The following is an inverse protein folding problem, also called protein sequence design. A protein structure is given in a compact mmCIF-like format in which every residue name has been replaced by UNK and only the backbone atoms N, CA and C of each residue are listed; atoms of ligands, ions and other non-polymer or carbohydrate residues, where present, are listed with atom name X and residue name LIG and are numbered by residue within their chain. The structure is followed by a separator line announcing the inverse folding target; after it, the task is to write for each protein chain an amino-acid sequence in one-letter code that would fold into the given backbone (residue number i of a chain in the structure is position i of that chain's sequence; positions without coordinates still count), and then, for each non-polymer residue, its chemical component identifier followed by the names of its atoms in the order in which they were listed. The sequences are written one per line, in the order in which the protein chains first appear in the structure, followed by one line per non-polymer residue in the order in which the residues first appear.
data_IF_352680740705
#
_entry.id   IF_352680740705
#
_cell.length_a   1.000
_cell.length_b   1.000
_cell.length_c   1.000
_cell.angle_alpha   90.00
_cell.angle_beta   90.00
_cell.angle_gamma   90.00
#
_symmetry.space_group_name_H-M   'P 1'
#
loop_
_entity.id
_entity.type
_entity.pdbx_description
1 polymer ?
#
# COMPACT_ATOMS: atom_id res chain seq x y z
N UNK A 1 -50.90 -41.02 -42.02
CA UNK A 1 -50.31 -41.79 -40.97
C UNK A 1 -48.56 -41.70 -41.26
N UNK A 2 -47.52 -41.09 -40.19
CA UNK A 2 -47.41 -40.34 -39.14
C UNK A 2 -46.47 -39.55 -39.61
N UNK A 3 -47.33 -38.41 -38.74
CA UNK A 3 -45.81 -37.37 -38.75
C UNK A 3 -45.47 -37.73 -37.54
N UNK A 4 -43.54 -37.30 -37.81
CA UNK A 4 -42.99 -37.30 -36.53
C UNK A 4 -42.49 -36.02 -36.29
N UNK A 5 -43.43 -35.52 -35.18
CA UNK A 5 -43.21 -34.21 -34.69
C UNK A 5 -41.65 -34.25 -34.08
N UNK A 6 -41.17 -33.39 -34.39
CA UNK A 6 -39.45 -32.70 -34.01
C UNK A 6 -40.32 -32.01 -32.77
N UNK A 7 -39.73 -32.51 -31.71
CA UNK A 7 -39.63 -31.80 -29.95
C UNK A 7 -38.40 -30.94 -30.09
N UNK A 8 -38.67 -29.39 -30.52
CA UNK A 8 -37.74 -28.58 -29.85
C UNK A 8 -37.81 -28.60 -28.13
N UNK A 9 -36.81 -28.99 -27.58
CA UNK A 9 -36.76 -28.70 -25.99
C UNK A 9 -35.94 -27.39 -25.54
N UNK A 10 -36.59 -26.64 -25.93
CA UNK A 10 -36.16 -24.67 -25.34
C UNK A 10 -35.50 -25.02 -24.05
N UNK A 11 -34.35 -25.42 -24.43
CA UNK A 11 -33.30 -25.15 -23.17
C UNK A 11 -33.71 -23.54 -22.89
N UNK A 12 -34.36 -22.99 -22.28
CA UNK A 12 -34.38 -22.02 -21.39
C UNK A 12 -33.10 -21.65 -20.78
N UNK A 13 -32.42 -21.09 -21.42
CA UNK A 13 -30.86 -20.36 -21.52
C UNK A 13 -31.33 -19.29 -20.45
N UNK A 14 -31.14 -19.31 -18.68
CA UNK A 14 -31.75 -17.98 -17.86
C UNK A 14 -30.88 -17.33 -18.67
N UNK A 15 -31.23 -16.14 -19.19
CA UNK A 15 -30.12 -14.80 -19.63
C UNK A 15 -30.28 -13.78 -18.49
N UNK A 16 -29.43 -14.37 -17.35
CA UNK A 16 -28.48 -13.37 -16.82
C UNK A 16 -28.36 -12.13 -16.86
N UNK A 17 -29.23 -11.33 -16.55
CA UNK A 17 -29.30 -9.73 -17.04
C UNK A 17 -27.58 -9.16 -17.33
N UNK A 18 -27.14 -8.28 -18.28
CA UNK A 18 -26.25 -7.71 -18.45
C UNK A 18 -25.61 -6.96 -17.15
N UNK A 19 -26.37 -6.73 -15.84
CA UNK A 19 -26.22 -6.14 -14.55
C UNK A 19 -25.55 -7.10 -13.31
N UNK A 20 -26.19 -8.28 -13.69
CA UNK A 20 -25.88 -9.07 -13.00
C UNK A 20 -24.54 -10.10 -13.30
N UNK A 21 -23.71 -9.25 -13.71
CA UNK A 21 -22.75 -9.91 -14.49
C UNK A 21 -21.27 -8.83 -14.31
N UNK A 22 -21.73 -7.32 -13.26
CA UNK A 22 -20.87 -6.45 -12.71
C UNK A 22 -21.00 -6.70 -10.89
N UNK A 23 -19.69 -7.12 -10.85
CA UNK A 23 -19.38 -7.09 -9.31
C UNK A 23 -19.46 -8.57 -9.14
N UNK A 24 -19.06 -9.15 -9.87
CA UNK A 24 -18.24 -10.64 -9.28
C UNK A 24 -16.39 -10.45 -9.56
N UNK A 25 -16.26 -8.80 -8.70
CA UNK A 25 -14.87 -9.11 -8.18
C UNK A 25 -14.44 -10.09 -7.11
N UNK A 26 -13.75 -10.80 -7.50
CA UNK A 26 -12.87 -11.83 -7.00
C UNK A 26 -12.59 -11.26 -5.28
N UNK A 27 -13.50 -11.58 -4.38
CA UNK A 27 -13.26 -11.93 -3.12
C UNK A 27 -13.19 -13.19 -2.77
N UNK A 28 -11.63 -13.82 -2.76
CA UNK A 28 -11.24 -14.50 -1.14
C UNK A 28 -9.71 -14.21 -1.32
N UNK A 29 -8.89 -14.30 -0.13
CA UNK A 29 -9.24 -15.14 0.79
C UNK A 29 -10.06 -14.27 2.34
N UNK A 30 -10.82 -14.76 3.46
CA UNK A 30 -10.95 -15.16 4.26
C UNK A 30 -8.80 -15.24 4.81
N UNK A 31 -8.37 -13.79 5.11
CA UNK A 31 -6.81 -14.20 5.56
C UNK A 31 -6.57 -14.22 6.99
N UNK A 32 -7.67 -14.28 7.76
CA UNK A 32 -7.53 -14.30 8.98
C UNK A 32 -9.27 -15.34 9.61
N UNK A 33 -8.91 -16.18 10.31
CA UNK A 33 -9.77 -16.72 10.76
C UNK A 33 -9.99 -16.45 13.13
N UNK A 34 -11.36 -16.38 12.48
CA UNK A 34 -11.80 -15.73 14.24
C UNK A 34 -11.10 -16.98 15.08
N UNK A 35 -10.36 -17.20 16.11
CA UNK A 35 -10.12 -17.87 17.41
C UNK A 35 -10.95 -17.70 18.33
N UNK A 36 -11.18 -15.82 18.73
CA UNK A 36 -12.12 -15.75 19.78
C UNK A 36 -13.27 -14.63 19.42
N UNK A 37 -14.28 -14.49 19.86
CA UNK A 37 -15.35 -13.54 19.42
C UNK A 37 -15.59 -12.91 20.80
N UNK A 38 -16.05 -11.58 20.47
CA UNK A 38 -16.26 -10.67 21.43
C UNK A 38 -17.15 -10.39 22.86
N UNK A 39 -17.54 -11.83 22.85
CA UNK A 39 -18.57 -12.27 24.05
C UNK A 39 -18.14 -13.16 25.03
N UNK A 40 -16.60 -13.90 24.65
CA UNK A 40 -16.19 -14.87 25.94
C UNK A 40 -15.68 -14.27 26.30
N UNK A 41 -15.13 -14.82 28.11
CA UNK A 41 -14.23 -14.79 28.90
C UNK A 41 -12.74 -15.34 28.45
N UNK A 42 -11.79 -14.27 28.82
CA UNK A 42 -10.05 -14.61 28.45
C UNK A 42 -9.85 -16.44 29.06
N UNK A 43 -10.35 -17.30 28.00
CA UNK A 43 -9.56 -18.53 28.11
C UNK A 43 -8.07 -18.79 27.04
N UNK A 44 -6.76 -18.70 27.64
CA UNK A 44 -5.38 -18.08 27.51
C UNK A 44 -5.34 -18.91 25.64
N UNK A 45 -5.78 -19.37 25.31
CA UNK A 45 -5.49 -20.24 23.69
C UNK A 45 -5.13 -19.42 22.75
N UNK A 46 -4.06 -18.41 23.00
CA UNK A 46 -3.34 -17.35 22.11
C UNK A 46 -1.82 -17.84 21.57
N UNK A 47 -1.72 -17.83 20.01
CA UNK A 47 -0.72 -18.08 19.64
C UNK A 47 -0.01 -16.76 19.28
N UNK A 48 1.33 -16.71 19.30
CA UNK A 48 2.30 -16.02 18.70
C UNK A 48 1.65 -15.56 17.42
N UNK A 49 1.92 -14.47 16.76
CA UNK A 49 0.84 -13.68 15.90
C UNK A 49 -0.50 -13.14 15.91
N UNK A 50 -0.98 -14.12 16.77
CA UNK A 50 -2.41 -13.70 16.62
C UNK A 50 -2.75 -12.16 17.04
N UNK A 51 -3.62 -11.68 16.21
CA UNK A 51 -4.29 -10.18 15.94
C UNK A 51 -5.28 -10.12 17.23
N UNK A 52 -5.37 -9.23 18.30
CA UNK A 52 -6.01 -8.51 18.81
C UNK A 52 -6.56 -7.24 18.25
N UNK A 53 -8.06 -7.68 18.31
CA UNK A 53 -8.94 -5.90 18.12
C UNK A 53 -9.96 -6.15 19.05
N UNK A 54 -9.80 -4.21 19.47
CA UNK A 54 -10.31 -3.79 20.66
C UNK A 54 -11.70 -3.07 20.00
N UNK A 55 -12.86 -3.04 21.10
CA UNK A 55 -13.83 -2.68 20.11
C UNK A 55 -14.66 -1.57 21.58
N UNK A 56 -14.86 -0.63 21.45
CA UNK A 56 -15.39 0.32 21.84
C UNK A 56 -16.35 1.22 21.60
N UNK A 57 -17.91 1.05 21.58
CA UNK A 57 -18.94 1.64 21.50
C UNK A 57 -19.43 1.04 19.92
N UNK A 58 -18.81 0.15 19.67
CA UNK A 58 -19.15 -0.53 18.14
C UNK A 58 -17.78 -0.13 17.65
N UNK A 59 -17.13 0.90 17.98
CA UNK A 59 -15.98 1.29 17.01
C UNK A 59 -14.44 0.35 17.17
N UNK A 60 -13.91 0.20 16.94
CA UNK A 60 -12.19 -0.21 16.61
C UNK A 60 -11.49 1.11 17.06
N UNK A 61 -11.13 0.27 18.67
CA UNK A 61 -10.39 1.12 19.25
C UNK A 61 -8.56 1.20 19.26
N UNK A 62 -8.25 0.56 19.10
CA UNK A 62 -7.02 -0.88 18.98
C UNK A 62 -6.89 -1.91 18.12
N UNK A 63 -5.98 -2.08 17.73
CA UNK A 63 -5.15 -3.49 17.28
C UNK A 63 -3.93 -3.69 17.56
N UNK A 64 -3.62 -4.82 17.63
CA UNK A 64 -1.89 -5.28 17.88
C UNK A 64 -1.93 -6.89 17.62
N UNK A 65 -0.72 -7.24 17.85
CA UNK A 65 -0.06 -8.58 17.40
C UNK A 65 0.69 -9.21 18.59
N UNK A 66 -0.29 -10.67 19.39
CA UNK A 66 0.68 -10.89 20.43
C UNK A 66 1.79 -11.43 20.11
N UNK A 67 2.84 -11.79 21.18
CA UNK A 67 4.21 -12.00 20.61
C UNK A 67 4.37 -12.74 22.08
N UNK A 68 4.40 -14.15 21.68
CA UNK A 68 4.43 -15.24 22.70
C UNK A 68 5.83 -15.13 23.33
N UNK A 69 6.88 -14.92 22.76
CA UNK A 69 8.39 -14.93 23.82
C UNK A 69 8.22 -13.50 24.66
N UNK A 70 7.45 -12.94 24.92
CA UNK A 70 7.22 -11.75 25.93
C UNK A 70 6.09 -12.03 26.66
N UNK A 71 4.89 -12.58 26.06
CA UNK A 71 3.83 -12.69 26.33
C UNK A 71 3.01 -11.11 26.34
N UNK A 72 3.57 -10.68 25.36
CA UNK A 72 2.82 -9.41 25.44
C UNK A 72 2.35 -8.83 23.88
N UNK A 73 1.13 -8.03 23.87
CA UNK A 73 0.60 -7.34 22.53
C UNK A 73 1.89 -6.18 21.87
N UNK A 74 2.18 -5.89 20.38
CA UNK A 74 2.76 -5.62 20.06
C UNK A 74 1.79 -4.23 19.32
N UNK A 75 1.63 -3.24 20.02
CA UNK A 75 0.46 -2.41 19.13
C UNK A 75 1.36 -0.72 18.88
N UNK A 76 0.95 0.12 17.53
CA UNK A 76 0.70 1.57 17.62
C UNK A 76 0.03 2.19 18.48
N UNK A 77 0.37 2.86 19.21
CA UNK A 77 -0.34 4.00 20.15
C UNK A 77 0.16 4.85 19.83
N UNK A 78 -1.13 6.10 19.93
CA UNK A 78 -0.82 7.36 19.99
C UNK A 78 -0.52 8.08 21.13
N UNK A 79 0.65 8.45 21.34
CA UNK A 79 1.40 9.71 22.49
C UNK A 79 0.56 11.03 22.44
N UNK A 80 0.94 12.33 21.55
CA UNK A 80 0.06 13.20 21.50
C UNK A 80 0.49 13.58 20.09
N UNK A 81 -0.57 15.21 19.71
CA UNK A 81 -0.88 15.59 18.33
C UNK A 81 -0.58 14.63 16.96
N UNK A 82 1.03 14.56 16.91
CA UNK A 82 1.11 14.21 15.68
C UNK A 82 2.01 12.63 15.37
N UNK A 83 2.40 12.22 16.54
CA UNK A 83 3.19 11.20 17.49
C UNK A 83 2.83 9.83 17.86
N UNK A 84 3.17 8.74 17.37
CA UNK A 84 2.88 7.56 17.30
C UNK A 84 4.30 6.48 18.19
N UNK A 85 4.05 5.55 18.66
CA UNK A 85 5.17 4.84 19.41
C UNK A 85 4.43 3.22 19.23
N UNK A 86 5.58 2.69 19.02
CA UNK A 86 5.04 1.20 18.38
C UNK A 86 5.46 0.86 20.47
N UNK A 87 4.69 -0.20 20.90
CA UNK A 87 4.99 -0.54 22.57
C UNK A 87 4.38 -2.29 22.49
N UNK A 88 5.43 -2.79 23.55
CA UNK A 88 4.88 -3.89 23.92
C UNK A 88 3.97 -3.60 25.19
N UNK A 89 2.84 -4.90 25.35
CA UNK A 89 1.82 -4.25 26.50
C UNK A 89 1.54 -5.32 26.33
N UNK A 90 1.04 -5.58 28.16
CA UNK A 90 0.17 -6.63 28.43
C UNK A 90 -1.36 -7.04 28.00
N UNK A 91 -1.77 -8.00 28.28
CA UNK A 91 -3.07 -8.69 27.31
C UNK A 91 -4.07 -7.62 28.35
N UNK A 92 -4.19 -7.80 29.48
CA UNK A 92 -5.23 -7.18 30.09
C UNK A 92 -5.14 -5.72 29.92
N UNK A 93 -4.09 -4.80 29.74
CA UNK A 93 -3.72 -3.43 29.55
C UNK A 93 -4.03 -2.96 28.24
N UNK A 94 -3.97 -4.00 27.10
CA UNK A 94 -4.29 -3.84 25.79
C UNK A 94 -5.88 -3.81 25.60
N UNK A 95 -6.62 -4.79 25.90
CA UNK A 95 -8.11 -4.91 25.93
C UNK A 95 -8.78 -3.93 27.07
N UNK A 96 -8.35 -3.32 28.56
CA UNK A 96 -8.23 -2.03 29.30
C UNK A 96 -9.87 -2.67 29.72
N UNK A 97 -10.48 -4.42 29.86
CA UNK A 97 -12.08 -4.04 29.99
C UNK A 97 -12.75 -4.39 28.83
N UNK A 98 -12.38 -3.80 27.99
CA UNK A 98 -13.45 -3.90 26.52
C UNK A 98 -13.65 -4.84 26.26
N UNK A 99 -14.42 -5.31 25.13
CA UNK A 99 -14.95 -6.53 24.45
C UNK A 99 -13.94 -6.24 23.24
N UNK A 100 -13.32 -7.46 23.15
CA UNK A 100 -12.15 -7.69 22.08
C UNK A 100 -12.58 -9.34 21.07
N UNK A 101 -11.33 -9.65 19.81
CA UNK A 101 -11.98 -10.38 19.10
C UNK A 101 -10.13 -10.97 19.12
N UNK A 102 -10.08 -11.86 18.67
CA UNK A 102 -8.76 -12.68 18.40
C UNK A 102 -9.05 -13.45 17.01
N UNK A 103 -8.09 -12.94 16.14
CA UNK A 103 -7.99 -13.68 14.63
C UNK A 103 -6.44 -13.90 14.87
N UNK A 104 -6.17 -15.39 13.95
CA UNK A 104 -5.31 -16.03 13.81
C UNK A 104 -5.21 -15.90 11.54
N UNK A 105 -4.14 -15.33 11.17
CA UNK A 105 -3.40 -15.38 9.89
C UNK A 105 -3.44 -16.78 9.47
N UNK A 106 -4.25 -17.10 8.21
CA UNK A 106 -4.18 -18.09 7.50
C UNK A 106 -2.88 -18.62 7.31
N UNK A 107 -2.59 -19.62 7.35
CA UNK A 107 -1.17 -20.24 6.52
C UNK A 107 -0.10 -19.22 7.46
N UNK A 108 -0.37 -18.82 9.47
CA UNK A 108 0.48 -18.98 10.07
C UNK A 108 1.02 -17.65 10.05
N UNK A 109 2.05 -17.43 10.63
CA UNK A 109 2.93 -16.51 11.35
C UNK A 109 3.91 -16.69 9.75
N UNK A 110 4.56 -15.44 9.22
CA UNK A 110 5.60 -15.05 8.49
C UNK A 110 6.80 -15.54 9.16
N UNK A 111 7.75 -16.17 8.61
CA UNK A 111 9.09 -16.07 9.03
C UNK A 111 9.75 -14.93 9.33
N UNK A 112 9.26 -13.87 8.63
CA UNK A 112 9.84 -12.56 8.34
C UNK A 112 9.44 -11.66 10.11
N UNK A 113 8.43 -12.54 10.98
CA UNK A 113 7.35 -11.72 11.85
C UNK A 113 8.17 -11.19 12.90
N UNK A 114 9.35 -12.07 13.09
CA UNK A 114 10.34 -11.38 14.47
C UNK A 114 11.24 -10.26 13.95
N UNK A 115 11.93 -9.98 12.62
CA UNK A 115 12.39 -8.88 12.01
C UNK A 115 11.66 -7.81 12.14
N UNK A 116 10.20 -8.16 11.61
CA UNK A 116 9.43 -6.63 11.24
C UNK A 116 8.97 -6.25 12.50
N UNK A 117 8.94 -7.05 13.42
CA UNK A 117 8.51 -6.69 14.83
C UNK A 117 9.98 -5.98 15.46
N UNK A 118 10.98 -6.39 15.28
CA UNK A 118 12.55 -5.59 15.86
C UNK A 118 12.51 -4.52 14.87
N UNK A 119 12.21 -4.25 13.76
CA UNK A 119 12.79 -3.09 12.51
C UNK A 119 11.49 -2.26 13.25
N UNK A 120 9.84 -2.45 13.32
CA UNK A 120 9.05 -1.78 14.05
C UNK A 120 9.12 -1.00 15.29
N UNK A 121 9.90 -1.74 16.66
CA UNK A 121 10.03 -1.24 17.49
C UNK A 121 11.57 -0.33 17.37
N UNK A 122 12.45 -0.71 16.95
CA UNK A 122 13.59 0.01 17.14
C UNK A 122 13.89 1.52 16.12
N UNK A 123 12.89 1.13 15.23
CA UNK A 123 12.95 2.45 13.99
C UNK A 123 11.91 3.54 14.65
N UNK A 124 10.56 2.74 15.69
CA UNK A 124 9.20 3.77 15.84
C UNK A 124 8.87 4.05 14.69
N UNK A 125 7.46 3.92 14.80
CA UNK A 125 6.32 4.45 13.64
C UNK A 125 7.14 5.48 12.41
N UNK A 126 6.96 4.75 11.52
CA UNK A 126 7.21 5.50 10.20
C UNK A 126 5.94 6.18 9.56
N UNK A 127 5.06 6.22 10.36
CA UNK A 127 4.09 6.50 10.64
C UNK A 127 3.18 7.82 10.63
N UNK A 128 3.17 9.18 10.38
CA UNK A 128 2.07 9.99 10.45
C UNK A 128 0.56 9.44 10.90
N UNK A 129 0.14 10.03 12.21
CA UNK A 129 -0.80 9.30 12.79
C UNK A 129 -1.87 10.06 12.67
N UNK A 130 -2.28 10.68 11.80
CA UNK A 130 -2.94 11.45 10.89
C UNK A 130 -3.64 11.27 9.94
N UNK A 131 -3.18 9.70 9.53
CA UNK A 131 -3.48 9.40 8.59
C UNK A 131 -3.40 7.32 8.35
N UNK A 132 -2.13 7.23 9.27
CA UNK A 132 -2.44 5.44 9.79
C UNK A 132 -3.28 5.00 10.15
N UNK A 133 -3.57 3.91 10.34
CA UNK A 133 -4.48 3.36 11.27
C UNK A 133 -3.78 1.58 11.98
N UNK A 134 -4.39 0.92 12.97
CA UNK A 134 -3.81 0.10 14.03
C UNK A 134 -4.10 -1.36 13.14
N UNK A 135 -4.80 -1.41 12.40
CA UNK A 135 -5.05 -2.24 11.61
C UNK A 135 -3.84 -2.09 10.40
N UNK A 136 -3.54 -1.30 9.87
CA UNK A 136 -2.38 -1.41 8.49
C UNK A 136 -1.26 -1.75 9.32
N UNK A 137 -0.87 -1.25 10.69
CA UNK A 137 0.44 -1.06 11.61
C UNK A 137 0.67 -3.53 11.65
N UNK A 138 -0.64 -4.00 11.78
CA UNK A 138 -1.03 -4.95 12.39
C UNK A 138 -0.39 -6.22 10.84
N UNK A 139 -1.16 -5.49 9.90
CA UNK A 139 -1.02 -6.32 8.38
C UNK A 139 0.67 -6.05 7.98
N UNK A 140 1.10 -5.17 8.15
CA UNK A 140 2.57 -5.00 7.85
C UNK A 140 3.27 -6.06 8.79
N UNK A 141 2.90 -5.92 10.15
CA UNK A 141 3.65 -6.68 10.52
C UNK A 141 3.65 -8.65 10.38
N UNK A 142 2.34 -8.89 9.55
CA UNK A 142 2.14 -9.99 9.51
C UNK A 142 1.98 -10.36 7.82
N UNK A 143 3.11 -9.02 6.99
CA UNK A 143 3.31 -9.53 5.89
C UNK A 143 1.96 -9.59 4.39
N UNK A 144 0.95 -9.02 5.27
CA UNK A 144 -0.41 -9.03 4.80
C UNK A 144 -0.22 -7.78 3.50
N UNK A 145 0.02 -8.57 2.34
CA UNK A 145 -0.06 -7.51 1.24
C UNK A 145 -1.51 -7.16 0.60
N UNK A 146 -1.53 -5.82 0.69
CA UNK A 146 -2.52 -5.06 0.35
C UNK A 146 -2.42 -3.98 -0.92
N UNK A 147 -3.11 -4.54 -1.83
CA UNK A 147 -2.81 -3.85 -2.76
C UNK A 147 -3.19 -2.31 -2.69
N UNK A 148 -2.50 -1.09 -3.18
CA UNK A 148 -2.61 0.46 -2.84
C UNK A 148 -3.67 1.05 -2.98
N UNK A 149 -4.23 1.85 -3.06
CA UNK A 149 -5.35 2.59 -3.63
C UNK A 149 -4.80 3.81 -4.47
N UNK A 150 -5.97 4.77 -4.83
CA UNK A 150 -5.77 5.79 -5.92
C UNK A 150 -5.28 6.87 -4.82
N UNK A 151 -6.37 6.86 -3.25
CA UNK A 151 -6.13 7.68 -2.65
C UNK A 151 -4.59 7.76 -1.83
N UNK A 152 -4.38 6.38 -1.27
CA UNK A 152 -2.66 5.81 -0.91
C UNK A 152 -1.63 6.40 -1.38
N UNK A 153 -1.48 7.18 -2.81
CA UNK A 153 -0.56 7.80 -4.11
C UNK A 153 -0.25 9.23 -3.55
N UNK A 154 -1.22 10.30 -3.13
CA UNK A 154 -1.05 11.05 -2.57
C UNK A 154 -1.07 10.90 -1.08
N UNK A 155 -1.06 10.31 -0.26
CA UNK A 155 -0.10 10.02 0.77
C UNK A 155 0.98 9.71 0.52
N UNK A 156 2.08 8.82 -0.04
CA UNK A 156 2.83 8.58 -0.76
C UNK A 156 3.94 9.73 -1.20
N UNK A 157 2.94 10.10 -1.79
CA UNK A 157 4.06 11.67 -2.51
C UNK A 157 4.22 12.63 -1.23
N UNK A 158 3.22 12.42 -0.50
CA UNK A 158 3.54 13.41 0.79
C UNK A 158 4.89 13.01 1.87
N UNK A 159 5.47 11.60 1.40
CA UNK A 159 6.79 10.94 2.39
C UNK A 159 5.86 9.83 2.94
N UNK A 160 4.81 9.32 3.03
CA UNK A 160 4.27 7.96 3.81
C UNK A 160 4.83 6.83 2.91
N UNK A 161 5.19 6.33 3.42
CA UNK A 161 5.97 4.71 3.62
C UNK A 161 4.85 4.06 2.46
N UNK A 162 5.09 3.62 1.31
CA UNK A 162 3.82 2.72 0.64
C UNK A 162 3.78 1.00 1.35
N UNK A 163 2.63 0.86 1.15
CA UNK A 163 1.84 -0.53 1.94
C UNK A 163 2.17 -1.57 0.98
N UNK A 164 2.78 -2.50 1.49
CA UNK A 164 3.00 -4.07 0.85
C UNK A 164 4.41 -4.01 0.61
N UNK A 165 5.33 -3.23 1.01
CA UNK A 165 7.13 -2.65 1.17
C UNK A 165 7.04 -2.92 1.90
N UNK A 166 8.83 -3.32 1.64
CA UNK A 166 9.90 -3.24 2.56
C UNK A 166 11.15 -2.21 2.78
N UNK A 167 11.43 -1.77 3.46
CA UNK A 167 12.56 -0.51 3.33
C UNK A 167 13.95 -1.62 2.93
N UNK A 168 14.31 -1.07 1.80
CA UNK A 168 15.60 -1.49 1.17
C UNK A 168 16.59 0.00 1.76
N UNK A 169 16.40 0.95 1.66
CA UNK A 169 17.24 2.04 1.46
C UNK A 169 16.10 3.43 2.10
N UNK A 170 16.97 4.05 2.61
CA UNK A 170 16.48 5.39 2.90
C UNK A 170 17.46 6.99 2.79
N UNK A 171 16.55 7.74 1.47
CA UNK A 171 17.32 9.22 2.00
C UNK A 171 18.58 9.04 1.99
N UNK A 172 19.01 8.58 1.07
CA UNK A 172 20.88 8.75 1.06
C UNK A 172 21.13 8.61 -0.05
N UNK A 173 22.75 9.48 -0.30
CA UNK A 173 22.82 9.58 -1.76
C UNK A 173 24.17 8.99 -2.32
N UNK A 174 24.34 7.16 -2.22
CA UNK A 174 24.73 6.39 -2.44
C UNK A 174 23.81 5.30 -3.65
N UNK A 175 24.52 4.86 -4.54
CA UNK A 175 24.09 4.31 -5.75
C UNK A 175 23.11 3.00 -5.60
N UNK A 176 23.31 2.30 -4.44
CA UNK A 176 22.44 1.04 -3.59
C UNK A 176 22.35 -0.10 -4.23
N UNK A 177 22.24 -0.88 -4.26
CA UNK A 177 21.68 -2.48 -4.66
C UNK A 177 20.38 -2.45 -5.04
N UNK A 178 19.86 -1.28 -6.07
CA UNK A 178 18.38 -1.29 -6.49
C UNK A 178 18.34 -2.44 -7.22
N UNK A 179 17.19 -3.13 -7.23
CA UNK A 179 16.50 -4.62 -8.22
C UNK A 179 15.54 -4.22 -8.97
N UNK A 180 15.09 -4.90 -9.98
CA UNK A 180 13.83 -4.84 -11.03
C UNK A 180 12.48 -4.74 -10.16
N UNK A 181 12.00 -3.74 -10.34
CA UNK A 181 10.35 -3.34 -9.21
C UNK A 181 10.66 -3.02 -8.11
N UNK A 182 11.93 -2.57 -8.14
CA UNK A 182 12.20 -1.88 -6.76
C UNK A 182 11.26 -0.33 -7.18
N UNK A 183 11.06 0.39 -6.06
CA UNK A 183 9.83 2.04 -6.26
C UNK A 183 11.07 2.65 -5.09
N UNK A 184 11.35 3.94 -6.12
CA UNK A 184 11.92 4.97 -5.81
C UNK A 184 10.92 5.75 -5.32
N UNK A 185 11.07 6.37 -4.20
CA UNK A 185 10.79 7.83 -3.57
C UNK A 185 11.68 8.54 -3.33
N UNK A 186 11.76 9.79 -4.51
CA UNK A 186 13.09 10.85 -4.69
C UNK A 186 12.45 11.96 -3.89
N UNK A 187 12.98 13.12 -3.03
CA UNK A 187 13.32 13.74 -2.41
C UNK A 187 13.39 15.06 -3.44
N UNK A 188 11.57 15.47 -3.61
CA UNK A 188 12.08 16.89 -4.81
C UNK A 188 11.86 18.07 -3.95
N UNK A 189 12.99 18.96 -4.37
CA UNK A 189 13.59 20.06 -3.66
C UNK A 189 12.06 21.04 -4.18
N UNK A 190 11.48 20.46 -5.41
CA UNK A 190 10.31 21.17 -6.09
C UNK A 190 9.19 21.71 -5.51
N UNK A 191 9.32 21.10 -4.14
CA UNK A 191 8.23 21.92 -3.09
C UNK A 191 8.74 22.71 -1.29
N UNK A 192 8.34 23.61 -1.15
CA UNK A 192 7.71 24.26 0.13
C UNK A 192 7.04 23.01 0.89
N UNK A 193 6.24 22.59 -0.43
CA UNK A 193 5.27 21.75 0.40
C UNK A 193 5.26 20.12 0.93
N UNK A 194 6.78 19.53 0.31
CA UNK A 194 7.23 18.28 0.65
C UNK A 194 6.54 17.10 -0.12
N UNK A 195 6.58 17.27 -1.32
CA UNK A 195 6.06 16.42 -2.78
C UNK A 195 7.04 15.76 -2.80
N UNK A 196 7.08 14.61 -2.76
CA UNK A 196 8.08 13.52 -4.04
C UNK A 196 7.79 12.57 -4.67
N UNK A 197 8.96 12.96 -5.53
CA UNK A 197 8.86 12.19 -6.95
C UNK A 197 8.81 10.35 -7.20
N UNK A 198 8.29 9.80 -8.03
CA UNK A 198 8.31 8.60 -8.07
C UNK A 198 8.57 7.97 -8.90
N UNK A 199 9.24 6.80 -8.70
CA UNK A 199 9.57 5.73 -9.93
C UNK A 199 9.71 4.36 -9.97
N UNK A 200 9.84 3.25 -10.84
CA UNK A 200 10.44 2.11 -10.83
C UNK A 200 11.72 1.39 -11.53
N UNK A 201 12.06 0.93 -11.06
CA UNK A 201 13.34 -0.06 -11.91
C UNK A 201 13.36 -0.80 -12.24
N UNK A 202 13.36 -0.84 -13.75
CA UNK A 202 13.14 -1.50 -14.45
C UNK A 202 13.95 -2.41 -15.37
N UNK A 203 15.28 -2.25 -15.19
CA UNK A 203 16.26 -2.33 -15.94
C UNK A 203 17.43 -3.36 -15.06
N UNK A 204 17.43 -4.10 -14.91
CA UNK A 204 19.59 -4.57 -14.45
C UNK A 204 19.71 -5.36 -15.97
N UNK A 205 21.12 -4.87 -16.29
CA UNK A 205 21.88 -4.44 -15.68
C UNK A 205 21.93 -2.63 -16.34
N UNK A 206 22.07 -1.78 -15.67
CA UNK A 206 21.96 -0.44 -15.79
C UNK A 206 21.24 0.39 -15.02
N UNK A 207 20.49 -0.34 -13.98
CA UNK A 207 19.55 -0.06 -12.80
C UNK A 207 18.78 1.62 -13.53
N UNK A 208 18.12 1.55 -14.20
CA UNK A 208 16.74 2.52 -14.95
C UNK A 208 15.83 2.63 -14.27
N UNK A 209 15.70 3.82 -14.21
CA UNK A 209 13.69 4.33 -13.62
C UNK A 209 13.18 4.36 -14.33
N UNK A 210 11.89 3.84 -14.55
CA UNK A 210 10.93 4.28 -15.56
C UNK A 210 10.09 4.97 -14.54
N UNK A 211 9.92 6.59 -14.91
CA UNK A 211 9.23 7.54 -14.24
C UNK A 211 8.36 7.89 -15.28
N UNK A 212 7.43 8.79 -14.63
CA UNK A 212 6.31 9.83 -15.56
C UNK A 212 6.20 11.03 -14.77
N UNK A 213 6.29 12.46 -15.82
CA UNK A 213 6.14 13.34 -15.55
C UNK A 213 5.42 14.73 -16.37
N UNK A 214 5.71 15.42 -15.75
CA UNK A 214 4.76 16.84 -16.68
C UNK A 214 5.46 17.03 -17.95
N UNK A 215 4.96 16.94 -19.30
CA UNK A 215 5.65 17.39 -20.26
C UNK A 215 6.23 18.33 -20.22
N UNK A 216 5.72 19.64 -19.70
CA UNK A 216 5.93 20.66 -19.37
C UNK A 216 7.50 21.52 -18.53
N UNK A 217 7.56 20.47 -17.86
CA UNK A 217 8.65 19.96 -16.85
C UNK A 217 9.72 19.58 -17.58
N UNK A 218 10.22 18.38 -18.62
CA UNK A 218 10.77 17.43 -19.03
C UNK A 218 11.55 18.38 -20.48
N UNK A 219 11.38 19.43 -20.44
CA UNK A 219 12.20 20.50 -21.28
C UNK A 219 13.77 21.16 -20.74
N UNK A 220 13.34 21.22 -19.42
CA UNK A 220 14.26 21.87 -18.32
C UNK A 220 14.81 20.85 -17.05
N UNK A 221 14.86 19.29 -16.91
CA UNK A 221 14.73 18.36 -16.32
C UNK A 221 16.09 17.98 -16.06
N UNK A 222 17.38 18.21 -17.75
CA UNK A 222 18.79 18.36 -17.33
C UNK A 222 18.97 19.53 -16.54
N UNK A 223 18.50 20.64 -16.41
CA UNK A 223 19.22 22.17 -15.74
C UNK A 223 17.93 22.23 -13.68
N UNK A 224 16.65 22.09 -14.31
CA UNK A 224 15.54 22.68 -12.65
C UNK A 224 16.14 21.75 -11.41
N UNK A 225 16.52 20.45 -11.79
CA UNK A 225 16.87 19.70 -10.55
C UNK A 225 18.22 20.25 -10.15
N UNK A 226 19.24 21.30 -10.04
CA UNK A 226 19.73 21.45 -8.98
C UNK A 226 20.10 23.10 -9.39
N UNK A 227 20.57 24.01 -8.42
CA UNK A 227 20.12 24.53 -6.93
C UNK A 227 19.73 26.19 -7.76
N UNK A 228 18.84 26.54 -6.80
CA UNK A 228 18.66 27.88 -6.14
C UNK A 228 16.83 28.61 -7.39
N UNK A 229 16.59 29.28 -6.87
CA UNK A 229 15.62 30.35 -6.89
C UNK A 229 14.52 29.90 -7.58
N UNK A 230 13.47 30.08 -6.54
CA UNK A 230 11.53 30.93 -6.90
C UNK A 230 10.96 30.75 -8.11
N UNK A 231 10.28 29.72 -8.02
CA UNK A 231 9.30 29.42 -9.49
C UNK A 231 7.96 28.93 -8.84
N UNK A 232 7.80 29.10 -7.60
CA UNK A 232 7.09 27.83 -6.78
C UNK A 232 5.41 27.83 -7.09
N UNK A 233 4.51 29.17 -7.11
CA UNK A 233 3.57 29.48 -7.07
C UNK A 233 2.89 28.92 -8.09
N UNK A 234 3.17 29.59 -9.33
CA UNK A 234 2.53 29.30 -10.57
C UNK A 234 2.85 28.07 -11.00
N UNK A 235 3.48 27.02 -10.88
CA UNK A 235 3.52 26.16 -11.80
C UNK A 235 2.98 25.10 -10.92
N UNK A 236 2.89 24.88 -9.63
CA UNK A 236 1.91 23.85 -8.75
C UNK A 236 0.54 23.95 -9.03
N UNK A 237 -0.12 25.60 -9.46
CA UNK A 237 -1.21 25.99 -9.59
C UNK A 237 -1.60 25.45 -11.27
N UNK A 238 -0.55 25.41 -11.95
CA UNK A 238 -0.73 24.79 -13.44
C UNK A 238 -0.45 23.06 -13.35
N UNK A 239 -0.08 22.46 -12.53
CA UNK A 239 -0.05 21.55 -12.07
C UNK A 239 -1.56 20.88 -11.35
N UNK A 240 -2.59 21.49 -10.90
CA UNK A 240 -3.63 20.92 -10.85
C UNK A 240 -4.36 20.68 -11.97
N UNK A 241 -4.09 21.22 -13.20
CA UNK A 241 -4.88 20.99 -14.26
C UNK A 241 -4.40 19.92 -15.06
N UNK A 242 -4.82 18.72 -15.72
CA UNK A 242 -4.42 18.02 -16.51
C UNK A 242 -3.18 18.43 -17.73
N UNK A 243 -2.38 17.92 -17.48
CA UNK A 243 -1.57 18.65 -18.78
C UNK A 243 -0.71 17.26 -19.23
N UNK A 244 -0.50 17.47 -20.57
CA UNK A 244 0.38 16.08 -21.07
C UNK A 244 2.14 16.01 -20.50
N UNK A 245 1.65 14.57 -19.87
CA UNK A 245 2.25 13.85 -19.27
C UNK A 245 3.92 12.93 -20.35
N UNK A 246 5.23 12.92 -19.69
CA UNK A 246 5.89 12.09 -20.52
C UNK A 246 6.45 10.79 -19.22
N UNK A 247 6.03 9.94 -20.13
CA UNK A 247 7.25 8.73 -19.78
C UNK A 247 8.45 8.41 -20.25
N UNK A 248 9.54 8.16 -19.56
CA UNK A 248 10.72 8.40 -19.60
C UNK A 248 11.44 7.43 -18.66
N UNK A 249 12.86 7.75 -19.08
CA UNK A 249 13.98 5.94 -18.58
C UNK A 249 14.55 7.11 -17.84
N UNK A 250 15.69 6.53 -16.78
CA UNK A 250 16.64 7.55 -16.03
C UNK A 250 17.25 6.60 -15.50
N UNK A 251 19.05 6.71 -15.68
CA UNK A 251 19.75 5.70 -14.50
C UNK A 251 19.81 5.95 -12.97
N UNK A 252 20.05 5.47 -11.95
CA UNK A 252 19.94 6.05 -11.08
C UNK A 252 21.41 7.04 -10.94
N UNK A 253 22.29 6.24 -11.62
CA UNK A 253 23.10 7.47 -11.35
C UNK A 253 22.47 9.27 -11.84
N UNK A 254 22.09 9.10 -12.68
CA UNK A 254 21.39 10.45 -13.13
C UNK A 254 20.61 10.79 -11.49
N UNK A 255 20.45 10.28 -10.62
CA UNK A 255 19.36 10.95 -9.40
C UNK A 255 20.19 10.63 -8.18
N UNK A 256 22.01 10.57 -8.46
CA UNK A 256 22.70 10.39 -7.41
C UNK A 256 22.59 11.37 -5.89
N UNK A 257 22.56 12.71 -6.93
CA UNK A 257 22.44 14.08 -6.29
C UNK A 257 21.38 14.18 -5.13
N UNK A 258 20.49 13.58 -5.52
CA UNK A 258 18.71 13.46 -4.76
C UNK A 258 19.05 12.63 -3.44
N UNK A 259 18.57 12.81 -2.42
CA UNK A 259 18.18 11.88 -1.18
C UNK A 259 16.63 11.13 -1.97
N UNK A 260 16.85 9.70 -1.91
CA UNK A 260 15.86 9.04 -2.18
C UNK A 260 15.93 7.51 -1.13
N UNK A 261 14.86 7.14 -1.34
CA UNK A 261 14.33 6.50 -0.56
C UNK A 261 13.74 4.89 -1.40
N UNK A 262 14.20 3.41 -1.47
CA UNK A 262 14.48 2.42 -1.96
C UNK A 262 13.14 1.81 -1.33
N UNK A 263 12.14 1.30 -1.55
CA UNK A 263 11.29 0.24 -1.33
C UNK A 263 11.13 -0.91 -2.47
N UNK A 264 11.25 -2.56 -1.73
CA UNK A 264 11.10 -3.54 -2.47
C UNK A 264 9.67 -4.05 -1.99
N UNK A 265 8.70 -4.51 -3.00
CA UNK A 265 7.62 -5.02 -2.90
C UNK A 265 7.51 -6.80 -2.06
N UNK A 266 7.05 -7.05 -0.98
CA UNK A 266 6.96 -7.76 -0.27
C UNK A 266 6.72 -9.26 -0.67
N UNK A 267 5.56 -9.00 -1.91
CA UNK A 267 5.34 -10.44 -2.73
C UNK A 267 5.78 -10.59 -3.85
N UNK A 268 7.04 -9.59 -4.19
CA UNK A 268 7.93 -9.27 -5.27
C UNK A 268 7.11 -8.77 -6.37
N UNK A 269 7.89 -8.81 -7.52
CA UNK A 269 7.22 -8.10 -8.70
C UNK A 269 6.26 -9.13 -9.38
N UNK A 270 4.94 -8.54 -10.35
CA UNK A 270 4.09 -8.73 -10.86
C UNK A 270 5.23 -9.76 -12.50
N UNK A 271 4.42 -11.16 -12.73
CA UNK A 271 5.13 -11.41 -13.95
C UNK A 271 4.86 -10.73 -15.59
N UNK A 272 3.70 -9.82 -14.87
CA UNK A 272 3.37 -8.97 -16.38
C UNK A 272 4.13 -7.34 -16.11
N UNK A 273 5.26 -7.31 -15.32
CA UNK A 273 5.67 -6.23 -14.62
C UNK A 273 5.86 -5.48 -16.11
N UNK A 274 7.25 -6.73 -16.66
CA UNK A 274 8.08 -5.89 -17.92
C UNK A 274 7.50 -5.32 -19.19
N UNK A 275 5.89 -6.17 -19.36
CA UNK A 275 5.32 -5.86 -20.18
C UNK A 275 4.34 -4.78 -20.39
N UNK A 276 3.78 -4.33 -18.71
CA UNK A 276 3.59 -3.26 -18.47
C UNK A 276 4.60 -1.99 -18.92
N UNK A 277 5.49 -1.85 -18.06
CA UNK A 277 6.84 -1.19 -18.55
C UNK A 277 6.88 -0.77 -20.44
N UNK A 278 7.19 -1.77 -21.03
CA UNK A 278 6.68 -1.95 -22.64
C UNK A 278 5.66 -1.21 -22.94
N UNK A 279 4.27 -1.50 -22.31
CA UNK A 279 3.14 -0.79 -22.86
C UNK A 279 3.46 0.79 -22.59
N UNK A 280 3.72 1.38 -21.26
CA UNK A 280 3.61 2.57 -20.51
C UNK A 280 4.40 3.42 -21.38
N UNK A 281 5.44 3.29 -22.14
CA UNK A 281 6.06 3.80 -23.16
C UNK A 281 5.48 4.30 -24.19
N UNK A 282 5.16 3.49 -24.56
CA UNK A 282 3.34 4.09 -25.96
C UNK A 282 2.31 5.23 -25.39
N UNK A 283 2.34 4.89 -24.22
CA UNK A 283 1.10 5.73 -23.63
C UNK A 283 1.48 7.12 -24.06
N UNK A 284 0.11 7.82 -24.48
CA UNK A 284 -0.13 9.22 -24.14
C UNK A 284 -0.59 9.71 -22.89
N UNK A 285 -0.38 9.44 -21.81
CA UNK A 285 -1.09 10.14 -20.24
C UNK A 285 -0.82 11.36 -20.07
N UNK A 286 -2.53 11.74 -19.47
CA UNK A 286 -2.14 13.56 -18.96
C UNK A 286 -1.55 13.17 -17.34
N UNK A 287 -0.99 14.37 -17.20
CA UNK A 287 -0.26 14.38 -15.78
C UNK A 287 -1.31 15.30 -15.14
N UNK A 288 -1.57 15.14 -13.83
CA UNK A 288 -2.38 15.73 -12.84
C UNK A 288 -1.85 15.68 -11.18
N UNK A 289 -1.09 16.78 -10.78
CA UNK A 289 -0.64 16.66 -9.79
C UNK A 289 -1.54 15.69 -8.29
N UNK A 290 -2.84 16.06 -7.88
CA UNK A 290 -3.78 15.74 -7.04
C UNK A 290 -4.54 14.30 -7.75
N UNK A 291 -4.43 13.74 -8.57
CA UNK A 291 -5.56 12.83 -9.75
C UNK A 291 -3.90 12.03 -9.84
N UNK A 292 -3.65 11.71 -11.55
CA UNK A 292 -2.54 10.86 -11.72
C UNK A 292 -1.53 11.44 -12.72
N UNK A 293 -0.74 10.86 -10.76
CA UNK A 293 0.62 11.51 -11.19
C UNK A 293 1.92 10.23 -10.67
N UNK A 294 3.07 10.49 -10.97
CA UNK A 294 4.54 9.76 -10.94
C UNK A 294 4.00 8.72 -9.58
N UNK A 295 3.64 8.72 -8.76
CA UNK A 295 2.81 7.96 -7.33
C UNK A 295 2.07 6.95 -8.64
N UNK A 296 0.95 7.26 -8.59
CA UNK A 296 -0.11 6.52 -9.53
C UNK A 296 0.78 5.59 -10.61
N UNK A 297 1.12 6.14 -11.10
CA UNK A 297 2.14 5.80 -12.52
C UNK A 297 2.86 4.25 -11.84
N UNK A 298 3.80 4.79 -10.97
CA UNK A 298 4.84 3.52 -10.40
C UNK A 298 3.72 2.52 -9.43
N UNK A 299 3.24 2.91 -8.81
CA UNK A 299 2.21 1.85 -8.49
C UNK A 299 1.22 1.01 -9.58
N UNK A 300 0.70 1.32 -10.27
CA UNK A 300 -0.04 0.55 -11.36
C UNK A 300 1.10 -0.09 -11.92
N UNK A 301 2.32 0.39 -12.48
CA UNK A 301 3.26 -0.70 -12.78
C UNK A 301 3.62 -1.99 -12.50
N UNK A 302 3.29 -1.78 -10.39
CA UNK A 302 3.75 -3.15 -9.74
C UNK A 302 2.16 -3.63 -8.93
N UNK A 303 1.33 -3.07 -9.51
CA UNK A 303 -0.11 -3.46 -9.19
C UNK A 303 -1.21 -3.43 -9.65
N UNK A 304 -1.15 -2.87 -11.05
CA UNK A 304 -2.00 -2.64 -12.32
C UNK A 304 -2.99 -1.56 -11.33
N UNK A 305 -4.37 -1.70 -12.43
CA UNK A 305 -5.15 -0.37 -12.01
C UNK A 305 -5.71 -0.80 -10.63
N UNK A 306 -5.47 0.81 -10.34
CA UNK A 306 -6.05 0.97 -8.60
C UNK A 306 -7.32 1.06 -8.33
N UNK A 307 -7.50 0.75 -6.65
CA UNK A 307 -9.08 1.52 -7.19
C UNK A 307 -9.23 2.39 -6.18
N UNK A 308 -10.34 3.64 -6.24
CA UNK A 308 -10.21 4.33 -5.80
C UNK A 308 -11.46 4.39 -4.67
N UNK A 309 -11.37 3.40 -4.31
CA UNK A 309 -12.26 3.11 -2.92
C UNK A 309 -11.12 3.20 -1.74
N UNK A 310 -11.46 4.57 -1.00
CA UNK A 310 -11.25 4.56 0.59
C UNK A 310 -11.05 3.47 1.04
N UNK A 311 -10.64 2.59 1.76
CA UNK A 311 -11.07 1.73 2.73
C UNK A 311 -10.70 2.17 4.31
N UNK A 312 -11.68 2.31 4.62
CA UNK A 312 -11.94 2.58 5.82
C UNK A 312 -11.39 1.21 7.23
N UNK A 313 -11.55 1.76 8.31
CA UNK A 313 -11.63 0.58 9.13
C UNK A 313 -12.37 -0.47 9.18
N UNK A 314 -13.28 -0.28 8.96
CA UNK A 314 -14.69 -1.23 8.91
C UNK A 314 -14.59 -2.01 7.65
N UNK A 315 -14.28 -1.56 6.45
CA UNK A 315 -14.13 -2.16 4.94
C UNK A 315 -13.25 -3.34 5.32
N UNK A 316 -12.15 -2.63 5.84
CA UNK A 316 -10.51 -3.73 5.95
C UNK A 316 -11.21 -4.88 6.96
N UNK A 317 -11.78 -4.43 7.99
CA UNK A 317 -12.58 -5.58 9.05
C UNK A 317 -13.45 -6.70 8.11
N UNK A 318 -14.34 -6.05 7.12
CA UNK A 318 -15.33 -7.24 5.99
C UNK A 318 -13.91 -7.61 5.22
N UNK A 319 -13.14 -7.35 5.08
CA UNK A 319 -12.57 -7.41 3.70
C UNK A 319 -11.50 -8.89 4.76
N UNK A 320 -11.05 -8.58 5.88
CA UNK A 320 -9.95 -9.44 6.62
C UNK A 320 -10.68 -10.35 7.17
N UNK A 321 -11.62 -10.32 7.99
CA UNK A 321 -12.24 -10.75 9.37
C UNK A 321 -13.33 -11.34 9.20
N UNK A 322 -13.61 -12.68 9.45
CA UNK A 322 -15.31 -13.16 9.07
C UNK A 322 -15.96 -12.86 10.63
N UNK A 323 -17.11 -12.51 10.20
CA UNK A 323 -17.92 -12.48 11.46
C UNK A 323 -18.36 -11.15 12.02
N UNK A 324 -18.21 -9.84 11.63
CA UNK A 324 -18.12 -8.54 12.03
C UNK A 324 -19.75 -7.92 11.64
#
# INVERSE_FOLDING_TARGET
MKKRETTEEEILVEVKSPEDVKMRLVLEPKVFRIVKNFTEEYAGNVENGDVFIVQQHKKIRNAGVFCAEDTQIIQLKKTFVFRSEVKKVGVDRFTGGNRFAIYRKNGGIPNSFRDNVHEAMSRGPEYNFNRFNCIEFVLDLLDVDLKPTVKDCMKIGLGSKPRGFKVVKKFSDDDGNAKLGDLFIIECVISGAGYHHAGVCCQEPGQEIIHFTPQTLSQNLTSALYPGSFGFSAAVTSLSSPCPGLVSKISVKGISRCKFAIYRKKSGIPASFQRRVEEAMHQNLKYQLFDYNCVHFALELLYGELEDTERNVEDLMKLLFDGF
#
